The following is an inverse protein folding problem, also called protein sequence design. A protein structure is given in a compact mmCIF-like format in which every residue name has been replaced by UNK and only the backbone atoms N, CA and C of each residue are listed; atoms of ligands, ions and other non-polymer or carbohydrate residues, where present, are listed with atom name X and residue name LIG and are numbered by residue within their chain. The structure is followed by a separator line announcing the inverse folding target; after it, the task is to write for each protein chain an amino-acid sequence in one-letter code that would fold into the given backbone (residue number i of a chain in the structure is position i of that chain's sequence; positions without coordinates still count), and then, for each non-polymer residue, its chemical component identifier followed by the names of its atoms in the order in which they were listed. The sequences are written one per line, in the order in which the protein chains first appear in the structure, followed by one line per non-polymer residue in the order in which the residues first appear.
data_IF_322142558201
#
_entry.id   IF_322142558201
#
_cell.length_a   1.000
_cell.length_b   1.000
_cell.length_c   1.000
_cell.angle_alpha   90.00
_cell.angle_beta   90.00
_cell.angle_gamma   90.00
#
_symmetry.space_group_name_H-M   'P 1'
#
loop_
_entity.id
_entity.type
_entity.pdbx_description
1 polymer ?
#
# COMPACT_ATOMS: atom_id res chain seq x y z
N UNK A 1 -42.77 6.40 -1.40
CA UNK A 1 -43.40 4.95 -2.04
C UNK A 1 -43.23 4.98 -3.38
N UNK A 2 -43.38 5.71 -4.03
CA UNK A 2 -43.56 5.76 -5.61
C UNK A 2 -42.10 5.92 -5.88
N UNK A 3 -41.65 6.77 -5.06
CA UNK A 3 -40.43 7.47 -5.49
C UNK A 3 -39.02 6.39 -5.06
N UNK A 4 -39.52 5.84 -3.81
CA UNK A 4 -38.58 4.71 -3.39
C UNK A 4 -38.41 3.40 -4.50
N UNK A 5 -39.48 3.15 -4.93
CA UNK A 5 -39.83 1.83 -6.56
C UNK A 5 -39.28 2.47 -7.10
N UNK A 6 -39.15 3.75 -7.48
CA UNK A 6 -38.36 4.18 -8.97
C UNK A 6 -36.78 4.17 -9.05
N UNK A 7 -36.37 4.43 -7.72
CA UNK A 7 -35.10 4.76 -7.46
C UNK A 7 -34.23 3.18 -7.29
N UNK A 8 -34.80 2.12 -6.31
CA UNK A 8 -34.72 0.71 -6.40
C UNK A 8 -34.64 -0.02 -7.83
N UNK A 9 -35.67 0.55 -8.79
CA UNK A 9 -35.69 -0.23 -10.29
C UNK A 9 -34.79 0.24 -10.90
N UNK A 10 -34.29 1.43 -10.49
CA UNK A 10 -33.45 2.28 -11.45
C UNK A 10 -32.39 1.21 -11.14
N UNK A 11 -31.40 1.63 -9.67
CA UNK A 11 -30.49 0.51 -9.13
C UNK A 11 -30.08 -0.42 -9.76
N UNK A 12 -31.25 -1.92 -9.89
CA UNK A 12 -31.08 -2.69 -10.23
C UNK A 12 -30.48 -2.40 -11.71
N UNK A 13 -31.16 -2.19 -12.62
CA UNK A 13 -30.78 -2.06 -13.83
C UNK A 13 -28.89 -1.58 -14.09
N UNK A 14 -28.52 -0.76 -13.28
CA UNK A 14 -26.94 -0.38 -13.19
C UNK A 14 -26.09 -1.53 -12.76
N UNK A 15 -26.49 -1.67 -11.46
CA UNK A 15 -25.80 -2.82 -10.98
C UNK A 15 -25.24 -3.90 -11.89
N UNK A 16 -23.93 -4.22 -11.21
CA UNK A 16 -23.65 -5.54 -11.82
C UNK A 16 -24.11 -6.42 -11.54
N UNK A 17 -24.56 -7.55 -12.36
CA UNK A 17 -25.49 -8.76 -11.78
C UNK A 17 -24.22 -9.89 -11.10
N UNK A 18 -23.00 -9.99 -11.21
CA UNK A 18 -21.72 -10.31 -11.09
C UNK A 18 -20.79 -9.49 -9.52
N UNK A 19 -21.27 -9.87 -8.83
CA UNK A 19 -19.95 -9.00 -7.51
C UNK A 19 -19.02 -8.70 -7.82
N UNK A 20 -18.56 -7.64 -7.68
CA UNK A 20 -17.15 -7.07 -8.21
C UNK A 20 -16.09 -8.10 -7.52
N UNK A 21 -15.69 -8.85 -7.50
CA UNK A 21 -14.46 -9.49 -6.86
C UNK A 21 -13.14 -8.48 -6.91
N UNK A 22 -13.42 -7.30 -5.91
CA UNK A 22 -12.15 -6.77 -5.41
C UNK A 22 -11.21 -7.63 -5.06
N UNK A 23 -10.24 -8.29 -5.99
CA UNK A 23 -9.00 -8.88 -6.13
C UNK A 23 -8.32 -8.25 -4.62
N UNK A 24 -8.34 -8.47 -3.52
CA UNK A 24 -7.61 -7.86 -2.20
C UNK A 24 -5.94 -7.42 -3.10
N UNK A 25 -5.63 -6.21 -2.67
CA UNK A 25 -4.38 -5.84 -2.62
C UNK A 25 -3.80 -6.55 -1.85
N UNK A 26 -2.85 -7.22 -2.54
CA UNK A 26 -1.65 -8.41 -2.37
C UNK A 26 -1.76 -7.86 -0.83
N UNK A 27 -1.73 -8.54 -0.25
CA UNK A 27 -1.58 -7.92 1.54
C UNK A 27 0.09 -8.21 1.98
N UNK A 28 0.50 -6.77 2.04
CA UNK A 28 2.13 -6.98 2.44
C UNK A 28 1.97 -7.37 3.61
N UNK A 29 2.67 -8.86 4.27
CA UNK A 29 2.42 -8.96 5.64
C UNK A 29 3.20 -7.77 6.07
N UNK A 30 4.56 -7.50 5.93
CA UNK A 30 4.92 -6.70 6.50
C UNK A 30 4.63 -5.02 6.72
N UNK A 31 3.38 -4.77 6.09
CA UNK A 31 2.70 -3.78 5.67
C UNK A 31 1.85 -3.40 7.00
N UNK A 32 2.31 -2.97 8.59
CA UNK A 32 1.91 -2.41 9.48
C UNK A 32 0.95 -1.35 9.86
N UNK A 33 0.17 -1.19 10.83
CA UNK A 33 -1.17 -0.10 10.98
C UNK A 33 0.54 1.05 11.23
N UNK A 34 1.46 1.35 11.76
CA UNK A 34 2.35 2.50 11.74
C UNK A 34 2.59 3.06 10.43
N UNK A 35 3.15 2.08 9.62
CA UNK A 35 3.55 2.49 8.18
C UNK A 35 2.08 3.20 7.04
N UNK A 36 0.74 2.58 7.40
CA UNK A 36 -0.19 2.62 7.57
C UNK A 36 -0.10 4.52 7.61
N UNK A 37 -0.20 4.70 8.87
CA UNK A 37 -0.62 6.07 9.86
C UNK A 37 0.47 6.88 9.09
N UNK A 38 2.06 6.62 9.09
CA UNK A 38 2.65 7.14 8.50
C UNK A 38 2.46 7.67 6.65
N UNK A 39 2.11 6.87 5.81
CA UNK A 39 1.44 6.92 4.19
C UNK A 39 0.01 8.08 4.77
N UNK A 40 -0.85 8.10 5.72
CA UNK A 40 -1.62 9.35 5.67
C UNK A 40 -1.04 10.43 6.35
N UNK A 41 -0.18 10.68 7.28
CA UNK A 41 0.53 11.75 7.79
C UNK A 41 0.98 12.33 6.27
N UNK A 42 1.96 11.30 5.39
CA UNK A 42 2.63 12.11 4.44
C UNK A 42 1.49 13.05 3.55
N UNK A 43 0.11 12.12 3.00
CA UNK A 43 -0.57 12.86 2.74
C UNK A 43 -1.43 14.30 3.00
N UNK A 44 -1.52 14.30 4.26
CA UNK A 44 -1.83 15.69 5.34
C UNK A 44 -0.87 16.77 4.98
N UNK A 45 0.53 16.28 4.88
CA UNK A 45 1.39 17.25 4.93
C UNK A 45 1.77 17.77 3.70
N UNK A 46 1.49 16.82 2.60
CA UNK A 46 1.38 17.66 0.57
C UNK A 46 -0.01 18.06 0.38
N UNK A 47 -0.96 18.30 1.42
CA UNK A 47 -2.48 18.71 1.40
C UNK A 47 -2.00 20.29 2.08
N UNK A 48 -1.45 20.21 3.06
CA UNK A 48 -0.56 21.33 4.23
C UNK A 48 -0.37 21.78 3.20
N UNK A 49 1.13 21.78 2.41
CA UNK A 49 1.88 22.30 1.30
C UNK A 49 1.20 22.76 0.60
N UNK A 50 0.54 22.22 -0.36
CA UNK A 50 -0.48 22.82 -1.61
C UNK A 50 -1.27 23.92 -0.84
N UNK A 51 -1.55 23.69 -0.04
CA UNK A 51 -2.50 25.23 0.52
C UNK A 51 -1.78 26.36 1.00
N UNK A 52 -0.03 25.99 1.30
CA UNK A 52 0.65 26.93 2.50
C UNK A 52 1.74 27.54 1.20
N UNK A 53 1.62 26.44 0.26
CA UNK A 53 3.07 26.93 -0.65
C UNK A 53 4.82 27.00 0.02
N UNK A 54 4.31 26.79 1.45
CA UNK A 54 5.65 27.46 2.43
C UNK A 54 6.86 26.70 1.89
N UNK A 55 8.22 26.50 2.20
CA UNK A 55 9.34 26.14 2.03
C UNK A 55 9.70 25.39 3.39
N UNK A 56 9.02 25.54 4.69
CA UNK A 56 9.00 24.76 5.55
C UNK A 56 8.25 23.66 5.56
N UNK A 57 7.02 23.58 5.42
CA UNK A 57 6.23 22.88 4.63
C UNK A 57 6.70 21.76 4.22
N UNK A 58 7.41 22.10 2.43
CA UNK A 58 8.53 21.36 1.84
C UNK A 58 9.45 20.48 2.38
N UNK A 59 9.92 21.50 3.65
CA UNK A 59 11.14 20.54 4.31
C UNK A 59 10.62 19.30 5.21
N UNK A 60 9.53 19.89 5.88
CA UNK A 60 8.89 18.65 6.76
C UNK A 60 8.00 17.08 5.95
N UNK A 61 7.67 17.89 4.27
CA UNK A 61 7.09 16.81 3.80
C UNK A 61 8.65 15.75 3.38
N UNK A 62 10.32 16.81 3.40
CA UNK A 62 11.21 15.68 2.66
C UNK A 62 11.64 14.63 3.78
N UNK A 63 11.67 15.30 5.01
CA UNK A 63 11.88 14.16 6.34
C UNK A 63 10.62 13.48 6.63
N UNK A 64 9.89 13.85 6.39
CA UNK A 64 9.13 12.47 6.94
C UNK A 64 9.01 11.66 5.47
N UNK A 65 9.15 11.84 4.23
CA UNK A 65 9.33 11.10 3.25
C UNK A 65 10.33 10.32 3.72
N UNK A 66 11.74 10.22 4.63
CA UNK A 66 12.77 10.29 4.90
C UNK A 66 12.69 9.23 5.70
N UNK A 67 11.96 9.78 6.66
CA UNK A 67 11.38 8.63 8.54
C UNK A 67 10.82 7.60 7.71
N UNK A 68 9.86 7.64 6.76
CA UNK A 68 8.97 6.61 6.45
C UNK A 68 9.80 5.64 5.60
N UNK A 69 10.37 5.60 4.78
CA UNK A 69 11.11 4.70 4.12
C UNK A 69 12.34 3.92 4.84
N UNK A 70 12.31 4.94 5.98
CA UNK A 70 13.54 4.08 7.03
C UNK A 70 12.94 3.08 7.69
N UNK A 71 11.53 3.58 8.29
CA UNK A 71 10.60 3.04 9.00
C UNK A 71 10.21 1.41 7.66
N UNK A 72 9.75 1.79 6.44
CA UNK A 72 9.58 0.33 5.50
C UNK A 72 10.72 -0.43 5.53
N UNK A 73 11.73 -0.07 5.41
CA UNK A 73 13.18 -1.63 5.49
C UNK A 73 13.22 -1.66 6.32
N UNK A 74 13.31 -0.90 7.94
CA UNK A 74 13.34 -1.71 9.35
C UNK A 74 11.93 -2.62 9.17
N UNK A 75 10.98 -2.62 9.04
CA UNK A 75 9.54 -3.76 8.86
C UNK A 75 9.90 -4.80 7.77
N UNK A 76 10.54 -4.41 6.48
CA UNK A 76 10.72 -5.63 5.98
C UNK A 76 12.21 -6.55 6.05
N UNK A 77 12.78 -5.49 6.77
CA UNK A 77 13.75 -6.60 7.55
C UNK A 77 13.45 -7.30 8.62
N UNK A 78 12.60 -7.05 9.27
CA UNK A 78 12.20 -7.64 10.87
C UNK A 78 11.35 -8.90 10.03
N UNK A 79 10.05 -8.63 8.98
CA UNK A 79 9.17 -9.39 8.42
C UNK A 79 10.47 -10.76 7.91
N UNK A 80 11.14 -10.56 7.02
CA UNK A 80 12.10 -11.40 6.18
C UNK A 80 13.37 -11.99 7.28
N UNK A 81 14.12 -11.38 8.03
CA UNK A 81 14.53 -12.06 9.30
C UNK A 81 13.66 -13.21 9.82
N UNK A 82 12.39 -13.02 10.50
CA UNK A 82 11.59 -14.00 10.83
C UNK A 82 10.88 -14.89 10.33
N UNK A 83 10.95 -14.63 8.83
CA UNK A 83 10.53 -15.41 7.84
C UNK A 83 11.49 -16.38 7.40
N UNK A 84 12.83 -16.17 7.47
CA UNK A 84 14.29 -16.41 7.07
C UNK A 84 14.56 -18.36 8.38
N UNK A 85 13.89 -17.39 10.13
CA UNK A 85 14.46 -18.33 11.36
C UNK A 85 13.48 -19.19 10.71
N UNK A 86 12.32 -18.98 10.92
CA UNK A 86 11.25 -19.77 10.42
C UNK A 86 11.02 -20.95 9.69
N UNK A 87 11.75 -20.56 8.69
CA UNK A 87 12.51 -21.93 7.89
C UNK A 87 13.26 -22.20 7.46
N UNK A 88 14.19 -22.22 9.10
CA UNK A 88 15.60 -22.85 8.88
C UNK A 88 15.92 -24.20 8.47
N UNK A 89 14.78 -25.12 8.97
CA UNK A 89 14.39 -26.76 8.84
C UNK A 89 13.65 -27.08 7.24
N UNK A 90 13.98 -25.83 6.08
CA UNK A 90 13.11 -26.20 5.02
C UNK A 90 13.77 -25.19 3.86
N UNK A 91 14.46 -25.66 3.11
CA UNK A 91 15.62 -25.58 2.26
C UNK A 91 14.67 -25.29 1.14
N UNK A 92 13.78 -25.76 0.96
CA UNK A 92 13.00 -25.40 -0.49
C UNK A 92 12.28 -23.91 -0.02
N UNK A 93 11.95 -23.73 0.93
CA UNK A 93 10.79 -22.46 1.61
C UNK A 93 12.32 -21.26 1.92
N UNK A 94 13.47 -21.46 2.19
CA UNK A 94 14.51 -20.58 2.24
C UNK A 94 14.80 -20.03 0.44
N UNK A 95 15.24 -20.94 0.05
CA UNK A 95 15.93 -20.82 -1.78
C UNK A 95 14.22 -20.40 -2.50
N UNK A 96 13.03 -20.25 -1.78
CA UNK A 96 11.66 -19.01 -2.34
C UNK A 96 11.66 -17.86 -2.06
N UNK A 97 12.06 -17.76 -0.76
CA UNK A 97 12.67 -16.93 0.43
C UNK A 97 13.57 -15.38 -0.25
N UNK A 98 14.81 -16.17 -0.72
CA UNK A 98 16.33 -15.62 -1.10
C UNK A 98 16.02 -15.18 -2.72
N UNK A 99 14.92 -15.95 -3.39
CA UNK A 99 14.51 -15.82 -4.96
C UNK A 99 13.63 -14.77 -4.70
N UNK A 100 12.80 -14.74 -3.86
CA UNK A 100 12.31 -13.35 -4.08
C UNK A 100 13.01 -12.25 -3.83
N UNK A 101 13.98 -12.00 -2.72
CA UNK A 101 14.47 -11.03 -2.36
C UNK A 101 15.52 -10.44 -3.81
N UNK A 102 16.35 -11.77 -4.39
CA UNK A 102 16.82 -11.39 -5.14
C UNK A 102 16.21 -10.69 -7.20
N UNK A 103 15.41 -11.22 -7.01
CA UNK A 103 14.59 -11.10 -7.83
C UNK A 103 13.37 -10.52 -7.56
N UNK A 104 14.26 -9.43 -6.86
CA UNK A 104 13.24 -7.84 -7.10
C UNK A 104 12.72 -7.83 -8.90
N UNK A 105 11.90 -8.75 -9.58
CA UNK A 105 11.12 -8.69 -10.53
C UNK A 105 11.26 -7.02 -11.08
N UNK A 106 11.15 -6.52 -11.92
CA UNK A 106 10.73 -5.88 -12.97
C UNK A 106 8.98 -5.80 -12.81
N UNK A 107 8.41 -5.32 -11.57
CA UNK A 107 7.18 -5.29 -11.38
C UNK A 107 6.94 -3.80 -11.19
N UNK A 108 6.79 -2.99 -12.36
CA UNK A 108 5.83 -1.89 -12.49
C UNK A 108 5.99 -1.33 -11.66
N UNK A 109 6.56 0.01 -11.52
CA UNK A 109 5.96 1.25 -9.90
C UNK A 109 5.29 1.36 -10.63
N UNK A 110 3.99 1.11 -9.42
CA UNK A 110 2.74 1.72 -9.88
C UNK A 110 2.52 2.87 -9.98
N UNK A 111 4.04 3.93 -10.44
CA UNK A 111 3.68 4.89 -10.92
C UNK A 111 3.80 5.56 -11.98
N UNK A 112 4.16 4.57 -12.90
CA UNK A 112 4.65 4.81 -14.33
C UNK A 112 3.61 4.49 -15.47
N UNK A 113 2.15 4.53 -14.41
CA UNK A 113 0.90 4.59 -15.54
C UNK A 113 0.51 6.13 -15.68
N UNK A 114 0.86 7.14 -15.27
CA UNK A 114 0.48 8.35 -15.74
C UNK A 114 1.17 9.28 -16.63
N UNK A 115 1.19 8.88 -17.55
CA UNK A 115 1.29 9.45 -18.79
C UNK A 115 0.03 10.44 -19.50
#
# INVERSE_FOLDING_TARGET
EAWDRAATGALDRVVPLRPLIRRGSRSAPWFNGELREMKRRKRCLENNWRASRSESDRALIKAHIRAYLVAIKAEKRVHFTALIASSENRPASLFRVTRSLLHRDVREDPLEGRA
#
